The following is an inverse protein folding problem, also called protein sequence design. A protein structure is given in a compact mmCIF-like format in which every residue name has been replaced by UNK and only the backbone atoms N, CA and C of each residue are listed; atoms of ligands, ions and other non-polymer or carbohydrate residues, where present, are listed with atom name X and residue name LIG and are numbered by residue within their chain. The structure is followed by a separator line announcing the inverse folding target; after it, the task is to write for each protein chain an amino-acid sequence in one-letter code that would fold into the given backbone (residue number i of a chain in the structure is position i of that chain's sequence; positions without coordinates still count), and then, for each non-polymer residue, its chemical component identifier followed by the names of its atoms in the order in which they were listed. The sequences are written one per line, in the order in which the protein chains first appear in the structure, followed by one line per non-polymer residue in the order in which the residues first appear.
data_IF_813449762080
#
_entry.id   IF_813449762080
#
_cell.length_a   1.000
_cell.length_b   1.000
_cell.length_c   1.000
_cell.angle_alpha   90.00
_cell.angle_beta   90.00
_cell.angle_gamma   90.00
#
_symmetry.space_group_name_H-M   'P 1'
#
loop_
_entity.id
_entity.type
_entity.pdbx_description
1 polymer ?
#
# COMPACT_ATOMS: atom_id res chain seq x y z
N UNK A 1 -1.16 -8.31 1.01
CA UNK A 1 -1.21 -8.22 2.52
C UNK A 1 -0.94 -6.60 2.78
N UNK A 2 -1.77 -5.57 3.67
CA UNK A 2 -1.73 -4.34 3.76
C UNK A 2 -1.34 -3.82 5.43
N UNK A 3 -0.13 -3.30 5.69
CA UNK A 3 -0.33 -3.13 7.44
C UNK A 3 -0.26 -1.89 7.26
N UNK A 4 -1.47 -1.48 8.21
CA UNK A 4 -1.24 0.30 8.41
C UNK A 4 -0.38 0.53 9.56
N UNK A 5 0.57 1.49 9.77
CA UNK A 5 1.47 1.81 11.01
C UNK A 5 0.23 2.19 12.13
N UNK A 6 -0.45 2.90 11.93
CA UNK A 6 -1.75 4.05 12.86
C UNK A 6 -2.08 3.18 13.72
N UNK A 7 -2.39 1.85 13.65
CA UNK A 7 -2.90 1.10 15.05
C UNK A 7 -1.96 0.73 15.89
N UNK A 8 -0.37 1.08 15.97
CA UNK A 8 0.49 0.56 17.15
C UNK A 8 1.38 1.63 17.75
N UNK A 9 1.04 1.61 19.14
CA UNK A 9 1.41 2.45 20.07
C UNK A 9 2.37 3.20 19.91
N UNK A 10 3.96 2.42 19.74
CA UNK A 10 4.87 3.28 18.90
C UNK A 10 4.67 3.80 17.48
N UNK A 11 3.55 4.08 17.02
CA UNK A 11 3.88 4.65 16.00
C UNK A 11 3.21 5.94 16.05
N UNK A 12 2.14 5.98 17.16
CA UNK A 12 0.77 6.79 17.50
C UNK A 12 1.72 8.33 17.31
N UNK A 13 2.93 8.77 18.05
CA UNK A 13 3.83 10.10 18.91
C UNK A 13 4.71 10.43 17.16
N UNK A 14 4.96 9.59 16.30
CA UNK A 14 5.83 10.16 15.22
C UNK A 14 5.23 10.11 13.76
N UNK A 15 5.45 10.66 12.57
CA UNK A 15 4.90 10.60 11.11
C UNK A 15 4.96 8.83 11.07
N UNK A 16 5.46 8.49 11.58
CA UNK A 16 5.23 6.92 11.05
C UNK A 16 3.52 6.52 10.90
N UNK A 17 2.61 6.87 11.96
CA UNK A 17 1.34 6.62 11.83
C UNK A 17 0.94 6.91 10.67
N UNK A 18 1.40 7.90 9.52
CA UNK A 18 0.54 7.75 8.57
C UNK A 18 1.26 6.85 7.25
N UNK A 19 2.12 6.04 8.04
CA UNK A 19 2.59 4.96 6.69
C UNK A 19 1.83 3.46 6.68
N UNK A 20 1.56 3.40 5.62
CA UNK A 20 1.37 2.13 5.15
C UNK A 20 2.31 1.20 4.44
N UNK A 21 2.39 -0.24 4.63
CA UNK A 21 3.08 -0.95 4.11
C UNK A 21 2.21 -2.15 3.51
N UNK A 22 2.71 -2.33 2.22
CA UNK A 22 2.09 -3.10 1.37
C UNK A 22 2.96 -4.17 0.82
N UNK A 23 2.99 -5.30 0.93
CA UNK A 23 3.28 -6.51 0.68
C UNK A 23 2.37 -7.89 0.20
N UNK A 24 3.11 -8.35 -0.70
CA UNK A 24 2.22 -9.33 -1.16
C UNK A 24 3.33 -10.63 -2.85
N UNK A 25 2.72 -11.27 -2.74
CA UNK A 25 2.96 -12.69 -3.28
C UNK A 25 1.69 -12.89 -4.50
N UNK A 26 2.17 -12.60 -6.29
CA UNK A 26 1.33 -13.33 -6.75
C UNK A 26 1.81 -14.09 -7.98
N UNK A 27 1.33 -14.86 -8.60
CA UNK A 27 2.14 -15.39 -9.72
C UNK A 27 0.96 -15.62 -11.19
N UNK A 28 1.61 -15.31 -12.08
CA UNK A 28 1.01 -15.51 -13.24
C UNK A 28 1.72 -16.59 -14.72
N UNK A 29 0.98 -17.10 -15.51
CA UNK A 29 1.78 -17.46 -17.15
C UNK A 29 1.82 -18.99 -16.17
N UNK A 30 1.09 -19.63 -15.11
CA UNK A 30 0.65 -20.82 -14.80
C UNK A 30 -0.55 -21.49 -15.19
N UNK A 31 -1.57 -21.27 -15.79
CA UNK A 31 -2.35 -22.02 -16.39
C UNK A 31 -2.23 -22.46 -18.05
N UNK A 32 -1.41 -22.04 -18.77
CA UNK A 32 -1.46 -21.76 -20.14
C UNK A 32 0.44 -22.58 -20.29
N UNK A 33 0.45 -23.44 -21.16
CA UNK A 33 2.04 -23.88 -21.26
C UNK A 33 2.77 -22.81 -22.20
N UNK A 34 1.93 -21.92 -23.02
CA UNK A 34 3.39 -20.80 -23.64
C UNK A 34 3.15 -19.78 -23.06
N UNK A 35 2.24 -19.28 -22.39
CA UNK A 35 2.50 -18.27 -21.31
C UNK A 35 4.07 -17.93 -20.66
N UNK A 36 5.38 -16.92 -20.10
CA UNK A 36 5.83 -17.29 -19.30
C UNK A 36 5.61 -17.04 -17.56
N UNK A 37 5.99 -18.08 -17.39
CA UNK A 37 5.92 -18.27 -15.79
C UNK A 37 5.88 -17.26 -15.02
N UNK A 38 5.22 -16.22 -14.12
CA UNK A 38 6.01 -15.44 -13.46
C UNK A 38 5.91 -15.16 -11.95
N UNK A 39 7.08 -15.05 -11.00
CA UNK A 39 6.16 -15.23 -9.70
C UNK A 39 6.56 -13.92 -9.15
N UNK A 40 5.71 -12.99 -9.06
CA UNK A 40 6.23 -11.68 -8.69
C UNK A 40 6.38 -11.79 -6.77
N UNK A 41 7.10 -11.08 -6.28
CA UNK A 41 6.79 -10.70 -5.16
C UNK A 41 7.12 -8.86 -4.58
N UNK A 42 5.70 -8.23 -4.29
CA UNK A 42 5.64 -6.63 -4.15
C UNK A 42 5.75 -6.00 -2.76
N UNK A 43 6.58 -5.20 -2.70
CA UNK A 43 6.57 -4.37 -1.66
C UNK A 43 6.70 -3.10 -1.83
N UNK A 44 5.20 -2.27 -1.52
CA UNK A 44 5.28 -0.85 -1.66
C UNK A 44 4.78 -0.08 -0.09
N UNK A 45 5.29 1.01 -0.12
CA UNK A 45 4.94 2.09 1.22
C UNK A 45 4.44 3.00 0.61
N UNK A 46 3.07 3.43 0.91
CA UNK A 46 1.75 4.36 0.93
C UNK A 46 1.84 5.37 2.37
N UNK A 47 1.01 6.37 1.91
CA UNK A 47 0.83 7.30 3.13
C UNK A 47 -0.59 7.36 3.54
N UNK A 48 -1.07 7.05 4.27
CA UNK A 48 -2.78 7.41 4.47
C UNK A 48 -3.14 9.24 4.56
N UNK A 49 -3.32 9.30 3.65
CA UNK A 49 -4.07 11.07 3.58
C UNK A 49 -5.28 10.90 4.06
N UNK A 50 -5.97 10.14 3.91
CA UNK A 50 -7.19 9.99 5.46
C UNK A 50 -7.44 10.24 6.63
N UNK A 51 -6.02 9.69 7.39
CA UNK A 51 -5.94 10.52 8.31
C UNK A 51 -5.28 11.51 8.99
N UNK A 52 -4.37 11.74 8.20
CA UNK A 52 -3.75 12.93 8.33
C UNK A 52 -4.96 14.62 7.45
N UNK A 53 -5.59 14.34 6.73
CA UNK A 53 -6.63 15.10 6.47
C UNK A 53 -7.64 14.78 7.37
N UNK A 54 -8.48 14.01 7.92
CA UNK A 54 -8.94 13.95 9.24
C UNK A 54 -8.68 14.89 10.55
N UNK A 55 -7.55 14.49 10.72
CA UNK A 55 -6.83 15.15 11.84
C UNK A 55 -6.90 16.93 11.86
N UNK A 56 -6.55 17.16 10.65
CA UNK A 56 -6.62 18.66 9.90
C UNK A 56 -8.14 19.25 10.14
N UNK A 57 -8.62 18.37 10.51
CA UNK A 57 -10.43 18.45 10.21
C UNK A 57 -11.03 18.75 8.98
N UNK A 58 -11.14 18.17 7.82
CA UNK A 58 -10.81 17.99 6.95
C UNK A 58 -11.80 16.42 6.51
N UNK A 59 -12.84 16.43 7.47
CA UNK A 59 -13.89 15.43 6.99
C UNK A 59 -13.99 14.85 6.19
N UNK A 60 -14.65 15.94 5.07
CA UNK A 60 -15.53 15.42 4.43
C UNK A 60 -14.15 15.03 3.06
N UNK A 61 -13.07 15.92 3.16
CA UNK A 61 -11.88 15.26 1.87
C UNK A 61 -11.40 14.02 2.25
N UNK A 62 -11.36 13.37 3.84
CA UNK A 62 -10.71 12.15 4.11
C UNK A 62 -11.52 11.29 4.16
N UNK A 63 -13.28 11.37 4.03
CA UNK A 63 -14.15 10.55 3.57
C UNK A 63 -13.62 10.52 1.83
N UNK A 64 -13.57 11.36 1.01
CA UNK A 64 -13.08 10.71 -0.53
C UNK A 64 -11.95 9.88 -0.48
N UNK A 65 -10.92 10.14 0.21
CA UNK A 65 -9.79 10.12 0.17
C UNK A 65 -9.55 8.12 0.44
N UNK A 66 -10.64 7.97 1.62
CA UNK A 66 -10.96 6.68 1.89
C UNK A 66 -10.87 5.95 0.35
N UNK A 67 -12.08 6.27 -0.32
CA UNK A 67 -12.32 5.56 -1.64
C UNK A 67 -11.11 5.74 -2.63
N UNK A 68 -10.44 7.05 -2.68
CA UNK A 68 -9.86 7.36 -4.02
C UNK A 68 -8.27 7.39 -3.24
N UNK A 69 -7.91 6.21 -3.91
CA UNK A 69 -6.11 6.23 -3.64
C UNK A 69 -5.50 7.45 -4.45
N UNK A 70 -5.19 8.59 -3.86
CA UNK A 70 -4.08 9.41 -4.98
C UNK A 70 -3.09 9.06 -5.29
N UNK A 71 -2.56 8.69 -7.36
CA UNK A 71 -1.59 8.50 -7.41
C UNK A 71 -0.22 9.15 -7.42
N UNK A 72 0.87 8.57 -6.86
CA UNK A 72 1.75 9.15 -6.35
C UNK A 72 1.82 8.98 -4.72
N UNK A 73 0.54 9.06 -3.98
CA UNK A 73 0.72 8.78 -2.69
C UNK A 73 1.12 7.12 -1.49
N UNK A 74 1.77 6.56 -3.14
CA UNK A 74 2.02 5.13 -2.47
C UNK A 74 3.14 4.81 -3.92
N UNK A 75 4.41 4.20 -3.26
CA UNK A 75 5.92 3.86 -4.18
C UNK A 75 5.32 1.68 -4.15
N UNK A 76 5.24 1.64 -5.46
CA UNK A 76 5.57 -0.09 -5.05
C UNK A 76 6.73 -0.54 -5.93
N UNK A 77 7.93 -1.27 -5.47
CA UNK A 77 8.60 -1.90 -6.12
C UNK A 77 7.85 -3.74 -5.78
N UNK A 78 8.19 -3.97 -7.43
CA UNK A 78 8.14 -5.44 -7.74
C UNK A 78 9.48 -6.16 -8.16
N UNK A 79 10.04 -7.64 -7.62
CA UNK A 79 10.73 -8.40 -8.18
C UNK A 79 9.83 -9.61 -8.39
N UNK A 80 10.58 -9.71 -10.05
CA UNK A 80 10.19 -10.99 -10.40
C UNK A 80 11.15 -12.56 -10.15
N UNK A 81 10.87 -13.64 -9.51
CA UNK A 81 11.61 -14.48 -8.88
C UNK A 81 11.65 -15.42 -9.71
N UNK A 82 11.24 -14.96 -10.94
CA UNK A 82 11.48 -16.03 -12.11
C UNK A 82 12.85 -15.82 -13.33
N UNK A 83 13.22 -14.74 -12.77
CA UNK A 83 14.13 -14.17 -13.14
C UNK A 83 15.27 -13.63 -12.33
#
# INVERSE_FOLDING_TARGET
MALKLNGFDFAQNSFLKHIEIHAGYYIRGFSDPDETKQRNVYLGIGFNLTDLFRRKGYSKTATVLKYVQIPGTSVQFEKDLNK
#
